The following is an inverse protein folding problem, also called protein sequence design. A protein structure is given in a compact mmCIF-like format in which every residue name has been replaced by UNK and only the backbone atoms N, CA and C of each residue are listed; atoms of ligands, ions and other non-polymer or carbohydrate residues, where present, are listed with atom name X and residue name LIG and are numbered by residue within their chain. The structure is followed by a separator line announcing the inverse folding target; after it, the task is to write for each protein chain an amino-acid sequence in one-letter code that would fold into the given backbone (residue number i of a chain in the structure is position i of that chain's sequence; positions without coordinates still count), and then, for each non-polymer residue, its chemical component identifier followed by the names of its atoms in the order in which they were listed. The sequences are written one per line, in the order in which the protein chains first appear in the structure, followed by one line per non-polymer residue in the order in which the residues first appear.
data_IF_263125517338
#
_entry.id   IF_263125517338
#
_cell.length_a   1.000
_cell.length_b   1.000
_cell.length_c   1.000
_cell.angle_alpha   90.00
_cell.angle_beta   90.00
_cell.angle_gamma   90.00
#
_symmetry.space_group_name_H-M   'P 1'
#
loop_
_entity.id
_entity.type
_entity.pdbx_description
1 polymer ?
#
# COMPACT_ATOMS: atom_id res chain seq x y z
N UNK A 1 43.27 30.76 -25.27
CA UNK A 1 42.64 29.26 -25.08
C UNK A 1 42.50 29.11 -23.87
N UNK A 2 41.11 29.67 -23.09
CA UNK A 2 40.56 29.58 -21.81
C UNK A 2 39.60 28.61 -22.04
N UNK A 3 39.75 27.46 -20.59
CA UNK A 3 39.04 26.12 -20.72
C UNK A 3 38.34 26.24 -19.70
N UNK A 4 37.74 26.99 -19.71
CA UNK A 4 36.49 27.57 -18.60
C UNK A 4 36.17 25.57 -18.13
N UNK A 5 36.51 25.67 -17.18
CA UNK A 5 36.23 24.42 -15.94
C UNK A 5 35.04 24.75 -15.31
N UNK A 6 33.46 24.29 -16.22
CA UNK A 6 32.06 24.57 -15.45
C UNK A 6 32.22 23.46 -14.46
N UNK A 7 32.57 24.20 -13.01
CA UNK A 7 32.11 23.75 -11.94
C UNK A 7 30.81 23.48 -11.39
N UNK A 8 30.37 22.34 -11.78
CA UNK A 8 28.69 22.08 -11.64
C UNK A 8 28.10 22.47 -9.99
N UNK A 9 28.15 23.58 -9.90
CA UNK A 9 27.33 23.93 -8.89
C UNK A 9 25.85 23.18 -8.29
N UNK A 10 26.31 22.14 -7.40
CA UNK A 10 25.40 21.34 -6.82
C UNK A 10 24.44 22.41 -5.87
N UNK A 11 23.00 22.81 -6.50
CA UNK A 11 22.38 23.60 -5.78
C UNK A 11 22.28 22.95 -4.57
N UNK A 12 21.84 23.95 -3.19
CA UNK A 12 21.88 23.58 -2.09
C UNK A 12 20.67 22.66 -2.06
N UNK A 13 20.51 21.39 -1.17
CA UNK A 13 19.33 20.36 -0.92
C UNK A 13 18.64 21.51 0.03
N UNK A 14 17.44 21.63 -0.86
CA UNK A 14 16.38 22.15 0.19
C UNK A 14 15.75 21.14 0.89
N UNK A 15 16.25 21.55 1.87
CA UNK A 15 15.43 20.59 2.79
C UNK A 15 14.43 21.29 3.74
N UNK A 16 14.40 22.58 3.08
CA UNK A 16 13.54 23.74 3.89
C UNK A 16 12.41 23.75 3.17
N UNK A 17 11.00 24.00 3.84
CA UNK A 17 9.46 24.02 3.37
C UNK A 17 9.21 24.77 2.35
N UNK A 18 9.86 24.69 1.17
CA UNK A 18 9.29 25.32 0.00
C UNK A 18 8.25 24.50 -0.90
N UNK A 19 7.97 24.99 -1.76
CA UNK A 19 7.20 23.99 -2.53
C UNK A 19 8.05 23.04 -3.27
N UNK A 20 7.63 21.78 -3.33
CA UNK A 20 8.04 20.88 -3.79
C UNK A 20 8.03 20.90 -5.12
N UNK A 21 8.23 19.88 -6.43
CA UNK A 21 8.22 19.67 -7.44
C UNK A 21 6.58 19.68 -7.48
N UNK A 22 5.84 20.20 -8.62
CA UNK A 22 4.73 20.12 -9.14
C UNK A 22 4.25 18.70 -9.19
N UNK A 23 4.58 17.66 -9.62
CA UNK A 23 4.30 16.63 -10.09
C UNK A 23 5.49 15.55 -9.58
N UNK A 24 4.63 14.09 -9.76
CA UNK A 24 6.00 13.48 -9.95
C UNK A 24 5.07 12.25 -10.33
N UNK A 25 5.65 11.09 -10.68
CA UNK A 25 5.66 9.61 -11.55
C UNK A 25 4.63 8.99 -9.38
N UNK A 26 3.98 8.48 -9.86
CA UNK A 26 2.92 7.59 -8.94
C UNK A 26 3.78 6.85 -8.06
N UNK A 27 4.75 5.66 -8.71
CA UNK A 27 5.16 4.86 -8.52
C UNK A 27 6.52 5.14 -7.77
N UNK A 28 7.27 6.54 -7.86
CA UNK A 28 8.04 7.02 -7.40
C UNK A 28 7.53 7.83 -6.00
N UNK A 29 6.22 8.11 -6.34
CA UNK A 29 5.78 9.03 -4.91
C UNK A 29 4.82 8.16 -4.10
N UNK A 30 4.29 7.00 -4.18
CA UNK A 30 3.79 5.75 -3.49
C UNK A 30 5.16 5.17 -2.62
N UNK A 31 6.44 4.49 -3.05
CA UNK A 31 7.36 4.50 -2.41
C UNK A 31 8.12 5.51 -1.68
N UNK A 32 8.40 6.91 -2.50
CA UNK A 32 8.90 7.97 -1.45
C UNK A 32 7.82 7.84 -0.13
N UNK A 33 6.70 7.95 -0.22
CA UNK A 33 5.51 8.29 0.89
C UNK A 33 5.96 7.15 1.83
N UNK A 34 6.32 6.23 1.50
CA UNK A 34 6.46 4.66 2.16
C UNK A 34 5.14 4.20 2.35
N UNK A 35 4.08 4.11 1.06
CA UNK A 35 3.20 3.31 1.13
C UNK A 35 3.54 1.97 0.39
N UNK A 36 4.12 2.35 -0.65
CA UNK A 36 5.21 0.61 -0.83
C UNK A 36 6.32 0.34 -0.80
N UNK A 37 6.72 -1.31 -0.30
CA UNK A 37 7.74 -1.12 0.40
C UNK A 37 9.37 -0.69 -0.24
N UNK A 38 9.15 -1.28 -1.87
CA UNK A 38 10.20 -0.33 -2.73
C UNK A 38 9.42 -0.03 -3.88
N UNK A 39 10.30 0.66 -4.77
CA UNK A 39 9.79 1.35 -5.97
C UNK A 39 9.07 0.29 -6.89
N UNK A 40 10.09 -1.10 -7.11
CA UNK A 40 9.25 -1.79 -8.36
C UNK A 40 8.05 -2.34 -7.63
N UNK A 41 7.63 -2.71 -6.12
CA UNK A 41 6.68 -2.72 -6.02
C UNK A 41 5.66 -1.91 -5.93
N UNK A 42 5.61 -1.08 -6.02
CA UNK A 42 4.90 0.21 -6.67
C UNK A 42 4.38 0.00 -8.08
N UNK A 43 5.55 -0.06 -8.78
CA UNK A 43 5.86 -0.08 -10.17
C UNK A 43 4.41 -1.26 -10.16
N UNK A 44 4.82 -2.82 -9.78
CA UNK A 44 3.86 -3.76 -9.81
C UNK A 44 2.98 -3.97 -9.64
N UNK A 45 2.34 -2.69 -8.73
CA UNK A 45 0.90 -3.06 -7.96
C UNK A 45 0.22 -1.52 -9.04
N UNK A 46 0.74 -0.73 -10.05
CA UNK A 46 0.25 0.02 -10.73
C UNK A 46 0.09 -0.98 -12.29
N UNK A 47 0.51 -1.94 -12.38
CA UNK A 47 0.53 -2.88 -13.66
C UNK A 47 -0.37 -3.81 -13.35
N UNK A 48 -0.97 -4.33 -12.07
CA UNK A 48 -1.64 -5.40 -11.74
C UNK A 48 -3.22 -4.86 -11.45
N UNK A 49 -3.06 -3.44 -11.42
CA UNK A 49 -4.77 -2.27 -11.19
C UNK A 49 -4.41 -2.03 -9.43
N UNK A 50 -3.95 -2.31 -8.80
CA UNK A 50 -3.92 -2.11 -7.39
C UNK A 50 -3.95 -0.77 -7.30
N UNK A 51 -3.63 0.20 -8.47
CA UNK A 51 -3.42 1.37 -7.50
C UNK A 51 -4.22 2.69 -8.41
N UNK A 52 -5.13 3.12 -8.43
CA UNK A 52 -5.97 4.45 -8.96
C UNK A 52 -5.85 5.69 -8.25
N UNK A 53 -5.98 6.58 -9.54
CA UNK A 53 -5.71 7.80 -9.14
C UNK A 53 -7.33 8.77 -10.16
N UNK A 54 -7.47 9.21 -9.16
CA UNK A 54 -8.97 9.95 -9.12
C UNK A 54 -9.69 9.09 -9.63
N UNK A 55 -10.09 7.86 -9.42
CA UNK A 55 -10.91 6.64 -9.77
C UNK A 55 -10.49 5.73 -10.78
N UNK A 56 -9.81 6.25 -11.37
CA UNK A 56 -8.83 5.43 -12.63
C UNK A 56 -7.81 4.81 -13.02
N UNK A 57 -7.77 3.49 -13.10
CA UNK A 57 -6.72 2.49 -12.60
C UNK A 57 -5.11 3.86 -13.16
N UNK A 58 -4.22 3.61 -12.95
CA UNK A 58 -3.04 4.24 -13.32
C UNK A 58 -2.15 3.58 -13.53
N UNK A 59 -1.11 4.19 -14.59
CA UNK A 59 0.14 3.06 -14.70
C UNK A 59 1.41 4.00 -14.38
N UNK A 60 2.40 3.06 -13.80
CA UNK A 60 3.33 3.36 -13.37
C UNK A 60 4.01 4.83 -13.57
N UNK A 61 3.91 5.05 -14.55
CA UNK A 61 4.50 6.12 -15.24
C UNK A 61 3.30 7.56 -14.85
N UNK A 62 2.18 7.36 -14.83
CA UNK A 62 1.12 8.43 -14.81
C UNK A 62 1.91 9.54 -13.78
N UNK A 63 1.70 11.00 -14.04
CA UNK A 63 2.03 11.77 -12.87
C UNK A 63 1.11 12.35 -12.06
N UNK A 64 1.36 12.43 -10.93
CA UNK A 64 0.31 13.40 -10.06
C UNK A 64 0.75 14.36 -9.61
N UNK A 65 -0.09 15.16 -8.77
CA UNK A 65 -0.26 16.39 -8.22
C UNK A 65 -0.45 16.18 -7.64
N UNK A 66 -0.42 17.58 -6.23
CA UNK A 66 -1.16 18.07 -5.04
C UNK A 66 -2.58 17.90 -5.13
N UNK A 67 -3.11 17.88 -4.60
CA UNK A 67 -4.97 17.37 -4.54
C UNK A 67 -5.15 15.80 -5.33
N UNK A 68 -4.33 15.13 -5.75
CA UNK A 68 -5.24 13.76 -6.22
C UNK A 68 -5.09 13.03 -5.32
N UNK A 69 -6.38 12.67 -5.80
CA UNK A 69 -6.84 11.26 -4.62
C UNK A 69 -6.16 9.85 -5.37
N UNK A 70 -5.28 9.11 -4.82
CA UNK A 70 -4.98 7.81 -4.39
C UNK A 70 -5.51 6.44 -4.06
N UNK A 71 -5.78 5.80 -5.23
CA UNK A 71 -6.26 4.58 -4.11
C UNK A 71 -5.09 3.55 -4.17
N UNK A 72 -4.56 2.70 -2.82
CA UNK A 72 -3.74 1.43 -3.39
C UNK A 72 -4.73 0.42 -2.83
N UNK A 73 -4.78 -0.33 -3.30
CA UNK A 73 -4.89 -1.46 -2.87
C UNK A 73 -3.48 -2.28 -2.09
N UNK A 74 -3.77 -3.10 -1.16
CA UNK A 74 -2.52 -3.57 -0.37
C UNK A 74 -3.67 -4.87 0.96
N UNK A 75 -2.68 -6.01 0.60
CA UNK A 75 -3.37 -7.08 1.04
C UNK A 75 -5.03 -7.00 1.40
N UNK A 76 -5.45 -6.94 0.05
CA UNK A 76 -6.80 -6.76 0.17
C UNK A 76 -7.87 -5.55 0.87
N UNK A 77 -7.09 -4.42 1.27
CA UNK A 77 -7.30 -3.25 1.51
C UNK A 77 -7.03 -1.91 0.94
N UNK A 78 -7.94 -1.29 0.77
CA UNK A 78 -7.92 -0.38 -0.30
C UNK A 78 -7.74 1.01 1.02
N UNK A 79 -6.26 1.94 0.46
CA UNK A 79 -5.79 2.78 1.03
C UNK A 79 -6.73 4.02 0.13
N UNK A 80 -7.23 4.94 0.65
CA UNK A 80 -7.12 6.17 0.17
C UNK A 80 -6.46 7.64 0.48
N UNK A 81 -5.65 7.89 -0.03
CA UNK A 81 -4.22 9.17 0.25
C UNK A 81 -5.10 9.75 -0.60
N UNK A 82 -4.79 11.36 -0.12
CA UNK A 82 -4.92 12.36 -0.71
C UNK A 82 -3.86 13.25 -1.07
N UNK A 83 -3.02 13.64 -2.28
CA UNK A 83 -1.71 14.16 -2.49
C UNK A 83 -1.31 15.52 -1.27
N UNK A 84 -1.18 15.35 -0.40
CA UNK A 84 -0.56 17.23 0.18
C UNK A 84 0.97 17.66 -0.26
N UNK A 85 1.61 16.41 -0.24
CA UNK A 85 3.08 17.34 -0.62
C UNK A 85 3.70 15.85 -2.05
N UNK A 86 4.35 16.54 -3.17
CA UNK A 86 4.99 15.73 -3.78
C UNK A 86 6.40 15.67 -3.37
N UNK A 87 6.88 14.17 -3.72
CA UNK A 87 8.17 14.17 -2.74
C UNK A 87 8.90 12.98 -3.60
N UNK A 88 9.85 13.21 -3.94
CA UNK A 88 10.51 12.05 -5.13
C UNK A 88 11.55 11.43 -4.57
N UNK A 89 11.71 11.43 -3.64
CA UNK A 89 12.72 10.56 -2.83
C UNK A 89 12.12 9.96 -1.20
N UNK A 90 12.37 8.70 -0.78
CA UNK A 90 12.22 8.58 0.39
C UNK A 90 12.47 9.12 1.29
N UNK A 91 11.43 9.48 2.23
CA UNK A 91 11.44 10.32 3.67
C UNK A 91 11.43 9.16 4.52
N UNK A 92 11.92 9.70 5.90
CA UNK A 92 11.08 8.56 7.05
C UNK A 92 9.88 9.04 7.57
N UNK A 93 9.51 8.16 8.23
CA UNK A 93 8.33 8.40 8.56
C UNK A 93 7.04 9.33 8.96
N UNK A 94 7.91 10.02 9.87
CA UNK A 94 7.12 11.30 10.13
C UNK A 94 6.86 12.27 8.95
N UNK A 95 8.13 12.44 8.36
CA UNK A 95 7.85 13.39 6.69
C UNK A 95 6.66 13.48 5.89
N UNK A 96 6.89 11.49 5.93
CA UNK A 96 6.11 10.57 5.00
C UNK A 96 4.38 11.08 5.10
N UNK A 97 4.52 11.07 6.52
CA UNK A 97 2.86 11.11 6.63
C UNK A 97 2.31 12.73 6.58
N UNK A 98 3.08 13.40 6.92
CA UNK A 98 2.52 15.14 5.71
C UNK A 98 2.32 15.09 4.52
N UNK A 99 2.83 14.23 3.66
CA UNK A 99 3.17 14.44 1.96
C UNK A 99 1.63 14.29 1.76
N UNK A 100 0.86 13.34 2.65
CA UNK A 100 -0.54 13.12 2.45
C UNK A 100 -1.56 12.53 3.06
N UNK A 101 -2.80 13.11 3.21
CA UNK A 101 -4.48 12.84 3.88
C UNK A 101 -4.53 11.20 3.37
N UNK A 102 -4.71 10.82 4.97
CA UNK A 102 -4.98 9.24 4.94
C UNK A 102 -6.83 9.11 5.35
N UNK A 103 -7.40 8.75 4.08
CA UNK A 103 -9.18 9.31 4.01
C UNK A 103 -9.66 7.33 4.28
N UNK A 104 -8.66 6.45 4.32
CA UNK A 104 -8.73 5.46 4.45
C UNK A 104 -10.13 4.95 5.55
N UNK A 105 -11.13 3.90 5.05
CA UNK A 105 -11.75 3.47 6.34
C UNK A 105 -10.68 2.56 7.64
N UNK A 106 -11.06 3.02 8.72
CA UNK A 106 -10.49 2.33 9.74
C UNK A 106 -10.93 0.46 9.12
N UNK A 107 -9.16 0.10 9.37
CA UNK A 107 -8.94 -1.30 9.48
C UNK A 107 -9.52 -2.20 10.25
N UNK A 108 -10.70 -3.40 9.67
CA UNK A 108 -11.46 -3.85 10.69
C UNK A 108 -10.49 -4.99 11.63
N UNK A 109 -10.52 -4.56 13.17
CA UNK A 109 -10.06 -5.26 14.18
C UNK A 109 -9.84 -6.33 13.87
N UNK A 110 -8.51 -7.18 14.47
CA UNK A 110 -8.14 -8.57 14.04
C UNK A 110 -9.47 -9.25 14.64
N UNK A 111 -10.61 -8.92 15.30
CA UNK A 111 -11.18 -9.49 15.82
C UNK A 111 -12.32 -10.28 14.47
N UNK A 112 -12.47 -9.78 13.52
CA UNK A 112 -13.56 -10.10 12.85
C UNK A 112 -12.90 -10.66 11.58
N UNK A 113 -11.27 -11.44 11.57
CA UNK A 113 -10.73 -12.03 10.71
C UNK A 113 -10.84 -13.40 11.17
N UNK A 114 -11.49 -14.40 10.68
CA UNK A 114 -11.68 -15.68 10.96
C UNK A 114 -10.03 -16.13 11.68
N UNK A 115 -10.07 -16.58 13.25
CA UNK A 115 -8.96 -17.18 13.56
C UNK A 115 -7.98 -17.33 13.18
N UNK A 116 -6.81 -16.79 12.36
CA UNK A 116 -5.80 -17.61 12.36
C UNK A 116 -5.43 -18.34 13.19
N UNK A 117 -5.24 -20.00 12.82
CA UNK A 117 -5.08 -20.42 13.82
C UNK A 117 -3.22 -20.26 14.36
N UNK A 118 -3.02 -19.62 15.45
CA UNK A 118 -2.04 -19.62 16.00
C UNK A 118 -0.90 -20.79 16.04
N UNK A 119 -0.22 -20.85 14.87
CA UNK A 119 0.89 -21.69 14.94
C UNK A 119 2.11 -22.01 16.19
N UNK A 120 2.22 -22.49 17.04
CA UNK A 120 3.45 -22.07 18.09
C UNK A 120 4.34 -22.53 17.15
N UNK A 121 5.70 -21.12 17.84
CA UNK A 121 6.79 -21.24 17.07
C UNK A 121 7.24 -22.46 17.41
N UNK A 122 7.73 -23.43 16.37
CA UNK A 122 8.36 -24.77 16.64
C UNK A 122 7.84 -25.74 16.38
N UNK A 123 6.20 -25.66 16.00
CA UNK A 123 5.10 -26.92 15.78
C UNK A 123 5.82 -27.78 14.30
N UNK A 124 6.89 -27.15 13.47
CA UNK A 124 7.54 -27.96 12.68
C UNK A 124 6.23 -28.26 11.44
N UNK A 125 6.58 -29.00 10.51
CA UNK A 125 5.94 -29.15 9.06
C UNK A 125 4.12 -30.15 9.66
N UNK A 126 3.44 -29.67 8.93
CA UNK A 126 2.21 -30.50 9.42
C UNK A 126 1.79 -31.59 9.41
N UNK A 127 1.73 -32.58 10.33
CA UNK A 127 1.61 -33.93 10.14
C UNK A 127 0.28 -34.27 9.32
N UNK A 128 0.22 -35.58 8.60
CA UNK A 128 -0.55 -35.64 7.68
C UNK A 128 -2.21 -35.71 8.33
N UNK A 129 -1.88 -35.81 9.64
CA UNK A 129 -3.46 -35.77 10.24
C UNK A 129 -4.26 -34.56 10.21
N UNK A 130 -3.31 -33.28 10.63
CA UNK A 130 -3.40 -31.84 10.53
C UNK A 130 -3.69 -31.96 8.99
N UNK A 131 -3.51 -31.84 8.06
CA UNK A 131 -3.40 -31.18 6.71
C UNK A 131 -4.67 -31.73 6.04
N UNK A 132 -5.27 -32.93 6.27
CA UNK A 132 -6.48 -33.48 6.02
C UNK A 132 -7.39 -32.74 7.02
N UNK A 133 -7.25 -32.32 8.23
CA UNK A 133 -8.13 -31.45 8.93
C UNK A 133 -8.46 -30.41 8.31
N UNK A 134 -7.27 -29.42 8.13
CA UNK A 134 -7.56 -28.76 7.04
C UNK A 134 -8.11 -28.25 5.89
N UNK A 135 -7.61 -29.17 4.80
CA UNK A 135 -8.71 -29.59 3.89
C UNK A 135 -9.97 -29.96 3.84
N UNK A 136 -10.00 -30.82 5.01
CA UNK A 136 -11.74 -30.62 5.13
C UNK A 136 -12.47 -29.61 5.52
N UNK A 137 -11.58 -28.27 6.48
CA UNK A 137 -12.46 -27.40 6.83
C UNK A 137 -12.53 -26.53 5.56
N UNK A 138 -11.70 -26.64 4.90
CA UNK A 138 -11.41 -25.72 3.33
C UNK A 138 -12.62 -26.21 2.35
N UNK A 139 -12.79 -27.55 2.34
CA UNK A 139 -14.21 -28.39 1.78
C UNK A 139 -15.43 -28.23 2.20
N UNK A 140 -15.45 -27.71 3.49
CA UNK A 140 -16.36 -27.62 4.43
C UNK A 140 -16.98 -25.79 3.55
N UNK A 141 -16.43 -24.94 2.96
CA UNK A 141 -16.89 -23.33 3.24
C UNK A 141 -17.35 -22.98 4.03
N UNK A 142 -17.45 -21.36 3.94
CA UNK A 142 -18.45 -20.89 4.77
C UNK A 142 -19.58 -20.92 4.92
N UNK A 143 -20.36 -22.34 4.94
CA UNK A 143 -21.85 -22.41 4.82
C UNK A 143 -22.23 -22.81 6.31
N UNK A 144 -22.34 -21.39 6.99
CA UNK A 144 -23.05 -20.96 7.99
C UNK A 144 -24.57 -20.47 7.29
N UNK A 145 -25.26 -21.50 7.13
CA UNK A 145 -26.73 -21.17 6.96
C UNK A 145 -27.49 -20.72 8.26
N UNK A 146 -27.60 -19.69 8.49
CA UNK A 146 -27.86 -18.62 9.48
C UNK A 146 -29.53 -18.71 9.38
N UNK A 147 -30.21 -18.93 8.15
CA UNK A 147 -31.30 -19.74 7.66
C UNK A 147 -31.91 -20.55 8.97
N UNK A 148 -31.23 -21.70 8.96
CA UNK A 148 -31.87 -22.82 9.67
C UNK A 148 -31.82 -22.67 11.01
N UNK A 149 -31.36 -21.76 11.83
CA UNK A 149 -31.15 -21.76 13.52
C UNK A 149 -32.70 -20.71 13.44
N UNK A 150 -33.41 -20.25 12.23
CA UNK A 150 -34.88 -19.09 12.98
C UNK A 150 -36.06 -19.83 12.92
N UNK A 151 -35.93 -21.19 12.58
CA UNK A 151 -37.14 -21.98 11.86
C UNK A 151 -37.38 -23.35 13.03
N UNK A 152 -36.70 -23.04 14.06
CA UNK A 152 -36.84 -23.60 15.44
C UNK A 152 -37.62 -23.42 16.55
N UNK A 153 -38.91 -22.58 16.57
CA UNK A 153 -39.38 -21.95 17.39
C UNK A 153 -40.87 -22.77 17.35
#
# INVERSE_FOLDING_TARGET
MTRGGGAGRRGPRADAAGPGPASARVDVWLWSVRQARTRSAATAACRAGHVRVNGEPAKPAQRIAVGDEIRYRVDGFDRRLVVRRILLKRVGAPVARQAYEDLSAPRPAPLDAPAAIIRDRGAGRPTKKERRALDALRAAGPAVDIERILDED
#
